data_IF_188373661696
#
_entry.id   IF_188373661696
#
_cell.length_a   1.000
_cell.length_b   1.000
_cell.length_c   1.000
_cell.angle_alpha   90.00
_cell.angle_beta   90.00
_cell.angle_gamma   90.00
#
_symmetry.space_group_name_H-M   'P 1'
#
loop_
_entity.id
_entity.type
_entity.pdbx_description
1 polymer ?
#
# COMPACT_ATOMS: atom_id res chain seq x y z
N UNK A 1 7.24 -12.40 -6.10
CA UNK A 1 7.69 -11.38 -5.81
C UNK A 1 7.12 -11.36 -4.08
N UNK A 2 6.28 -11.79 -4.01
CA UNK A 2 5.40 -11.73 -2.94
C UNK A 2 5.39 -12.89 -1.89
N UNK A 3 5.32 -14.16 -2.72
CA UNK A 3 5.16 -15.49 -2.38
C UNK A 3 7.54 -15.41 -1.24
N UNK A 4 7.86 -14.75 -2.26
CA UNK A 4 9.35 -14.52 -1.54
C UNK A 4 9.23 -13.70 0.12
N UNK A 5 8.77 -13.01 -0.14
CA UNK A 5 8.10 -11.96 0.89
C UNK A 5 7.88 -12.88 2.35
N UNK A 6 6.65 -13.80 2.18
CA UNK A 6 5.74 -14.56 2.84
C UNK A 6 6.87 -15.31 3.46
N UNK A 7 8.02 -16.28 2.61
CA UNK A 7 8.41 -17.49 2.91
C UNK A 7 10.44 -16.55 3.71
N UNK A 8 9.91 -15.20 3.83
CA UNK A 8 11.38 -14.76 4.34
C UNK A 8 10.18 -14.28 5.44
N UNK A 9 9.45 -14.49 6.09
CA UNK A 9 8.86 -14.21 7.26
C UNK A 9 8.14 -12.49 7.47
N UNK A 10 7.70 -12.12 6.48
CA UNK A 10 7.46 -10.91 6.06
C UNK A 10 6.09 -10.57 6.70
N UNK A 11 5.58 -9.72 7.41
CA UNK A 11 4.36 -9.70 8.12
C UNK A 11 3.66 -8.43 7.38
N UNK A 12 4.10 -7.48 6.62
CA UNK A 12 3.70 -6.29 6.12
C UNK A 12 4.51 -6.26 4.73
N UNK A 13 3.83 -6.58 3.28
CA UNK A 13 4.30 -5.99 2.36
C UNK A 13 3.84 -4.48 1.36
N UNK A 14 4.78 -3.40 1.47
CA UNK A 14 4.44 -2.30 0.50
C UNK A 14 4.51 -2.43 -0.74
N UNK A 15 3.82 -2.51 -1.77
CA UNK A 15 3.50 -1.89 -2.95
C UNK A 15 3.36 -0.96 -3.67
N UNK A 16 4.21 -0.08 -3.53
CA UNK A 16 4.48 1.12 -4.89
C UNK A 16 4.35 1.30 -6.01
N UNK A 17 3.28 0.26 -6.39
CA UNK A 17 3.32 -0.10 -7.78
C UNK A 17 1.92 -0.15 -8.20
N UNK A 18 1.84 -0.40 -9.08
CA UNK A 18 -0.01 -0.78 -10.16
C UNK A 18 0.23 -0.93 -12.00
N UNK A 19 -0.84 -0.97 -12.30
CA UNK A 19 -1.26 -1.11 -13.86
C UNK A 19 -1.28 -2.55 -14.45
N UNK A 20 -1.50 -3.82 -13.55
CA UNK A 20 -1.26 -4.82 -14.06
C UNK A 20 -3.16 -5.37 -14.45
N UNK A 21 -3.98 -4.12 -14.67
CA UNK A 21 -5.32 -4.96 -14.65
C UNK A 21 -5.67 -5.46 -13.93
N UNK A 22 -6.89 -6.12 -14.29
CA UNK A 22 -8.02 -6.83 -12.96
C UNK A 22 -7.36 -8.50 -13.94
N UNK A 23 -6.82 -9.25 -12.87
CA UNK A 23 -6.89 -10.92 -12.97
C UNK A 23 -7.27 -11.83 -11.73
N UNK A 24 -7.82 -12.63 -12.46
CA UNK A 24 -8.71 -13.47 -11.28
C UNK A 24 -7.33 -14.60 -10.75
N UNK A 25 -6.38 -14.56 -11.10
CA UNK A 25 -5.34 -15.71 -11.06
C UNK A 25 -4.51 -14.99 -9.97
N UNK A 26 -4.21 -13.53 -10.14
CA UNK A 26 -3.70 -12.06 -9.13
C UNK A 26 -4.15 -11.86 -7.91
N UNK A 27 -5.79 -11.77 -8.25
CA UNK A 27 -6.59 -11.72 -7.09
C UNK A 27 -6.64 -13.32 -6.30
N UNK A 28 -6.90 -14.57 -6.52
CA UNK A 28 -7.03 -15.95 -6.07
C UNK A 28 -5.32 -15.53 -5.27
N UNK A 29 -3.77 -15.46 -6.16
CA UNK A 29 -3.23 -14.94 -5.12
C UNK A 29 -3.12 -14.38 -3.94
N UNK A 30 -3.45 -13.16 -4.23
CA UNK A 30 -3.18 -12.13 -2.92
C UNK A 30 -4.13 -12.46 -2.26
N UNK A 31 -5.60 -12.88 -2.08
CA UNK A 31 -6.56 -13.05 -1.23
C UNK A 31 -5.96 -14.48 -0.40
N UNK A 32 -5.16 -15.58 -1.20
CA UNK A 32 -4.34 -16.83 -0.28
C UNK A 32 -3.41 -16.25 0.15
N UNK A 33 -2.98 -15.21 0.55
CA UNK A 33 -1.85 -14.80 0.85
C UNK A 33 -1.91 -14.25 2.15
N UNK A 34 -3.13 -13.15 1.73
CA UNK A 34 -4.22 -12.72 3.03
C UNK A 34 -4.91 -13.73 4.09
N UNK A 35 -5.57 -14.44 3.41
CA UNK A 35 -5.89 -15.51 4.29
C UNK A 35 -5.50 -16.18 4.89
N UNK A 36 -4.50 -17.10 4.28
CA UNK A 36 -3.87 -18.19 4.97
C UNK A 36 -2.12 -17.78 5.22
N UNK A 37 -1.62 -17.10 4.85
CA UNK A 37 -0.41 -16.27 5.24
C UNK A 37 -0.43 -15.19 6.38
N UNK A 38 -1.72 -15.20 6.39
CA UNK A 38 -1.82 -13.68 7.60
C UNK A 38 -0.57 -12.17 6.77
N UNK A 39 -0.33 -12.26 5.55
CA UNK A 39 0.83 -11.34 5.22
C UNK A 39 -0.56 -10.30 5.18
N UNK A 40 -0.36 -8.51 5.63
CA UNK A 40 -0.69 -7.60 5.16
C UNK A 40 -0.65 -7.00 3.98
N UNK A 41 -1.14 -6.86 3.12
CA UNK A 41 0.14 -6.24 1.29
C UNK A 41 -0.93 -4.73 1.51
N UNK A 42 0.06 -4.19 1.00
CA UNK A 42 -0.73 -2.89 0.96
C UNK A 42 0.11 -2.24 -0.27
N UNK A 43 -0.80 -1.16 -1.39
CA UNK A 43 -0.70 -0.66 -2.50
C UNK A 43 -1.15 0.68 -2.32
N UNK A 44 -0.27 0.79 -3.52
CA UNK A 44 -0.59 2.54 -3.81
C UNK A 44 -2.11 2.35 -5.02
N UNK A 45 -2.92 3.48 -4.89
CA UNK A 45 -4.24 3.33 -5.18
C UNK A 45 -4.37 3.88 -6.77
N UNK A 46 -2.63 4.82 -7.05
CA UNK A 46 -2.36 5.09 -8.70
C UNK A 46 -2.44 6.68 -8.47
N UNK A 47 -2.24 7.15 -10.14
CA UNK A 47 -1.62 8.32 -9.91
C UNK A 47 -2.20 9.30 -10.90
N UNK A 48 -3.24 8.22 -11.79
CA UNK A 48 -4.51 9.47 -12.94
C UNK A 48 -5.32 10.05 -12.60
N UNK A 49 -5.34 10.18 -11.44
CA UNK A 49 -6.60 11.58 -10.75
C UNK A 49 -7.98 11.42 -10.85
N UNK A 50 -8.18 10.12 -11.07
CA UNK A 50 -9.61 10.05 -11.56
C UNK A 50 -10.18 8.53 -10.38
N UNK A 51 -11.82 7.87 -10.74
CA UNK A 51 -12.23 7.24 -9.57
C UNK A 51 -11.89 5.40 -10.56
N UNK A 52 -10.86 5.53 -11.37
CA UNK A 52 -10.65 4.56 -11.94
C UNK A 52 -9.77 3.37 -11.40
N UNK A 53 -9.91 2.03 -11.09
CA UNK A 53 -9.53 0.63 -10.90
C UNK A 53 -8.23 0.61 -11.32
N UNK A 54 -7.21 0.96 -9.57
CA UNK A 54 -5.41 0.50 -10.46
C UNK A 54 -5.51 -0.82 -9.67
N UNK A 55 -4.97 -2.08 -9.78
CA UNK A 55 -4.65 -3.38 -9.56
C UNK A 55 -3.40 -3.26 -9.32
N UNK A 56 -2.35 -4.01 -8.18
CA UNK A 56 -2.92 -4.93 -7.16
C UNK A 56 -4.15 -3.68 -6.34
N UNK A 57 -4.11 -2.43 -6.11
CA UNK A 57 -4.61 -1.52 -4.91
C UNK A 57 -6.10 -2.10 -4.82
N UNK A 58 -6.61 -2.04 -6.29
CA UNK A 58 -7.86 -2.36 -5.62
C UNK A 58 -8.57 -4.25 -5.75
N UNK A 59 -7.75 -4.83 -5.32
CA UNK A 59 -8.45 -6.22 -4.88
C UNK A 59 -8.59 -6.08 -3.59
N UNK A 60 -9.82 -6.72 -2.85
CA UNK A 60 -10.46 -6.90 -1.50
C UNK A 60 -9.17 -7.20 -0.45
N UNK A 61 -8.23 -7.94 -0.60
CA UNK A 61 -7.21 -8.46 -0.13
C UNK A 61 -6.14 -7.44 0.12
N UNK A 62 -6.28 -6.07 -0.65
CA UNK A 62 -4.69 -5.53 -0.56
C UNK A 62 -5.68 -4.20 0.23
N UNK A 63 -4.95 -3.56 1.30
CA UNK A 63 -4.91 -2.36 1.76
C UNK A 63 -4.56 -1.05 0.66
N UNK A 64 -5.52 -0.69 0.20
CA UNK A 64 -5.60 0.43 -0.65
C UNK A 64 -5.06 2.09 -0.32
N UNK A 65 -3.77 2.50 -0.75
CA UNK A 65 -3.44 3.86 -0.10
C UNK A 65 -3.71 5.08 -1.19
N UNK A 66 -4.20 6.01 -1.02
CA UNK A 66 -4.15 7.24 -1.29
C UNK A 66 -3.31 8.71 -1.22
N UNK A 67 -3.32 9.30 -1.74
CA UNK A 67 -2.61 10.57 -1.37
C UNK A 67 -3.17 11.58 -0.77
N UNK A 68 -2.23 12.47 0.66
CA UNK A 68 -2.82 13.54 0.88
C UNK A 68 -1.61 14.83 0.60
N UNK A 69 -1.84 15.66 0.75
CA UNK A 69 -0.72 16.82 1.02
C UNK A 69 -0.86 17.80 2.23
N UNK A 70 0.35 18.15 2.30
CA UNK A 70 0.48 19.02 3.93
C UNK A 70 -0.99 19.19 4.47
N UNK A 71 -1.84 19.99 3.64
CA UNK A 71 -3.49 20.51 4.37
C UNK A 71 -3.90 19.46 4.57
N UNK A 72 -3.41 17.91 4.31
CA UNK A 72 -4.87 16.66 4.15
C UNK A 72 -5.34 16.98 3.10
N UNK A 73 -5.55 17.74 2.18
CA UNK A 73 -6.36 17.36 0.73
C UNK A 73 -5.71 16.48 0.26
N UNK A 74 -6.72 15.32 -0.28
CA UNK A 74 -6.65 14.67 -1.53
C UNK A 74 -5.58 15.51 -2.77
N UNK A 75 -4.29 14.71 -2.77
CA UNK A 75 -3.73 15.21 -3.72
C UNK A 75 -4.09 15.09 -5.39
N UNK A 76 -3.42 16.12 -6.36
CA UNK A 76 -4.97 16.31 -7.54
C UNK A 76 -4.33 14.88 -8.22
N UNK A 77 -2.97 13.85 -8.35
CA UNK A 77 -3.17 13.24 -8.52
C UNK A 77 -3.48 11.17 -8.28
N UNK A 78 -4.02 12.03 -6.92
CA UNK A 78 -4.49 10.01 -6.19
C UNK A 78 -5.47 10.19 -6.78
N UNK A 79 -5.61 8.69 -7.32
CA UNK A 79 -6.83 8.20 -7.48
C UNK A 79 -7.64 7.88 -6.14
N UNK A 80 -8.94 8.47 -6.88
CA UNK A 80 -10.11 8.02 -5.48
C UNK A 80 -11.38 6.72 -6.29
N UNK A 81 -11.35 5.64 -5.29
CA UNK A 81 -12.43 4.82 -5.77
C UNK A 81 -12.86 3.76 -4.88
N UNK A 82 -13.83 3.16 -5.11
CA UNK A 82 -14.68 2.54 -4.00
C UNK A 82 -13.25 1.68 -2.91
N UNK A 83 -12.40 1.17 -3.46
CA UNK A 83 -11.45 0.00 -2.77
C UNK A 83 -10.32 0.76 -1.80
N UNK A 84 -10.24 2.99 -2.37
CA UNK A 84 -9.42 2.87 -1.40
C UNK A 84 -9.87 3.19 0.20
N UNK A 85 -8.98 2.94 0.89
CA UNK A 85 -9.27 2.44 2.27
C UNK A 85 -8.52 3.60 3.17
N UNK A 86 -7.54 4.03 2.98
CA UNK A 86 -7.11 4.93 3.86
C UNK A 86 -5.65 5.46 3.07
N UNK A 87 -5.22 6.96 3.53
CA UNK A 87 -4.85 8.24 2.70
C UNK A 87 -3.37 8.28 3.81
N UNK A 88 -2.59 8.22 3.29
CA UNK A 88 -0.92 8.20 3.27
C UNK A 88 -0.53 9.92 3.01
N UNK A 89 0.55 10.96 3.21
CA UNK A 89 1.04 11.77 2.99
C UNK A 89 2.20 11.58 1.60
N UNK A 90 1.70 11.98 0.08
CA UNK A 90 1.93 11.29 -1.02
C UNK A 90 2.91 12.97 -1.79
N UNK A 91 2.35 13.75 -0.95
CA UNK A 91 3.26 15.12 -1.81
C UNK A 91 4.29 15.57 -1.11
N UNK A 92 5.22 15.85 -2.04
CA UNK A 92 6.64 16.49 -1.91
C UNK A 92 7.46 15.65 -0.43
N UNK A 93 7.30 14.60 -0.22
CA UNK A 93 7.92 13.16 0.49
C UNK A 93 8.96 13.15 0.32
N UNK A 94 9.85 13.84 0.96
CA UNK A 94 11.92 13.62 1.12
C UNK A 94 11.51 12.15 1.76
N UNK A 95 12.78 11.70 0.84
CA UNK A 95 13.52 9.96 0.95
C UNK A 95 14.74 9.77 0.63
N UNK A 96 15.12 8.59 1.21
CA UNK A 96 16.52 8.34 0.73
C UNK A 96 16.68 8.26 -0.41
N UNK A 97 17.61 8.32 -1.34
CA UNK A 97 18.43 7.67 -2.71
C UNK A 97 19.70 6.89 -2.33
N UNK A 98 19.65 5.88 -3.87
CA UNK A 98 21.18 5.19 -3.92
C UNK A 98 22.47 6.66 -3.86
N UNK A 99 23.30 6.21 -3.50
CA UNK A 99 24.88 7.31 -3.05
C UNK A 99 24.06 8.54 -1.87
N UNK A 100 23.72 8.33 -0.83
CA UNK A 100 24.21 9.20 0.29
C UNK A 100 23.02 10.40 -0.13
N UNK A 101 21.99 10.05 -0.67
CA UNK A 101 21.74 11.49 -1.09
C UNK A 101 19.92 11.03 -0.70
N UNK A 102 18.97 12.36 -0.92
CA UNK A 102 18.06 13.06 -0.34
C UNK A 102 17.25 13.46 -1.92
N UNK A 103 16.05 13.14 -1.91
CA UNK A 103 15.40 14.07 -3.12
C UNK A 103 13.71 13.98 -1.82
N UNK A 104 12.99 14.83 -3.02
CA UNK A 104 11.29 15.05 -2.21
C UNK A 104 10.53 14.12 -3.96
N UNK A 105 9.78 13.70 -3.45
CA UNK A 105 8.30 12.92 -4.25
C UNK A 105 7.47 13.00 -4.24
N UNK A 106 6.33 13.21 -5.22
CA UNK A 106 4.92 12.65 -5.39
C UNK A 106 4.44 11.62 -5.94
N UNK A 107 3.54 11.27 -5.19
CA UNK A 107 2.78 9.83 -5.24
C UNK A 107 2.13 9.12 -4.48
N UNK A 108 0.96 8.73 -5.22
CA UNK A 108 0.03 7.41 -3.98
C UNK A 108 1.50 6.41 -3.95
N UNK A 109 2.48 6.24 -4.52
CA UNK A 109 4.05 5.74 -4.25
C UNK A 109 4.00 5.66 -2.75
N UNK A 110 4.26 7.35 -2.48
CA UNK A 110 5.00 7.47 -1.36
C UNK A 110 3.81 7.67 -0.19
N UNK A 111 2.71 7.72 -0.80
CA UNK A 111 2.15 7.54 0.57
C UNK A 111 1.81 5.71 1.47
N UNK A 112 2.03 5.16 0.17
CA UNK A 112 2.31 3.39 0.83
C UNK A 112 2.80 3.30 1.87
N UNK A 113 4.45 3.76 1.93
CA UNK A 113 5.44 3.08 3.09
C UNK A 113 5.22 3.88 4.23
N UNK A 114 4.45 5.03 4.41
CA UNK A 114 3.71 5.73 5.16
C UNK A 114 2.51 4.54 5.92
N UNK A 115 2.11 3.86 5.60
CA UNK A 115 1.09 3.46 5.83
C UNK A 115 1.17 1.88 6.60
N UNK A 116 2.63 1.50 5.53
CA UNK A 116 3.08 0.29 6.22
C UNK A 116 4.04 0.26 7.18
N UNK A 117 4.32 1.51 7.03
CA UNK A 117 5.38 1.79 8.80
C UNK A 117 4.56 1.66 9.89
N UNK A 118 3.18 2.94 9.67
CA UNK A 118 2.22 2.94 10.89
C UNK A 118 1.93 1.09 11.17
N UNK A 119 1.56 0.40 9.95
CA UNK A 119 1.26 -0.75 10.55
C UNK A 119 2.01 -1.70 10.79
N UNK A 120 3.16 -1.62 10.50
CA UNK A 120 4.56 -2.48 10.96
C UNK A 120 4.81 -1.71 12.61
N UNK A 121 4.55 -0.53 12.91
CA UNK A 121 4.40 0.08 14.31
C UNK A 121 3.55 -0.55 15.14
N UNK A 122 2.17 -0.60 14.94
CA UNK A 122 1.01 -1.42 15.29
C UNK A 122 1.43 -2.72 15.82
N UNK A 123 1.61 -3.70 14.77
CA UNK A 123 1.89 -5.05 14.81
C UNK A 123 2.98 -5.30 15.65
N UNK A 124 3.90 -4.26 15.86
CA UNK A 124 5.08 -4.47 17.08
C UNK A 124 4.68 -4.42 18.26
N UNK A 125 3.65 -3.47 18.56
CA UNK A 125 3.09 -3.19 19.83
C UNK A 125 2.18 -4.96 20.21
N UNK A 126 1.17 -5.33 19.12
CA UNK A 126 0.10 -5.84 19.47
C UNK A 126 0.91 -7.24 18.57
N UNK A 127 2.08 -8.01 18.70
CA UNK A 127 2.88 -9.32 17.51
C UNK A 127 1.36 -10.41 17.55
N UNK A 128 0.35 -10.69 18.37
CA UNK A 128 0.01 -11.78 18.36
C UNK A 128 -1.64 -11.51 17.89
N UNK A 129 -1.76 -9.96 17.21
CA UNK A 129 -2.68 -9.47 16.52
C UNK A 129 -2.53 -10.30 14.76
N UNK A 130 -3.80 -10.86 13.64
CA UNK A 130 -3.68 -10.89 12.66
C UNK A 130 -3.54 -9.40 11.51
N UNK A 131 -2.98 -9.83 10.04
CA UNK A 131 -3.21 -8.86 9.32
C UNK A 131 -4.67 -8.22 9.28
N UNK A 132 -5.84 -8.92 9.43
CA UNK A 132 -6.96 -8.49 9.70
C UNK A 132 -7.27 -7.09 10.83
N UNK A 133 -6.59 -7.29 12.15
CA UNK A 133 -7.08 -6.90 13.02
C UNK A 133 -5.57 -5.53 12.93
N UNK A 134 -5.01 -5.56 12.40
CA UNK A 134 -3.70 -4.38 11.89
C UNK A 134 -4.43 -3.41 10.98
N UNK A 135 -5.37 -4.33 10.14
CA UNK A 135 -6.32 -3.45 9.05
C UNK A 135 -7.15 -2.34 9.74
N UNK A 136 -7.97 -2.94 10.35
CA UNK A 136 -8.93 -2.37 10.89
C UNK A 136 -8.77 -1.52 12.15
#
# INVERSE_FOLDING_TARGET
AVQKCVDSGAKTISMSLGGGGLSNITNDQFSGHYENDGVLIIAAAGNDGNGEKSYPASYKSIMSVAAVDSNKNQAYFSQYNDQVEIAGPGVDVRSTLPGNNYASWSGTSMATPHVAGVAALVWSYFPNCSNKHIRE
#
